data_IF_334245284587
#
_entry.id   IF_334245284587
#
_cell.length_a   1.000
_cell.length_b   1.000
_cell.length_c   1.000
_cell.angle_alpha   90.00
_cell.angle_beta   90.00
_cell.angle_gamma   90.00
#
_symmetry.space_group_name_H-M   'P 1'
#
loop_
_entity.id
_entity.type
_entity.pdbx_description
1 polymer ?
#
# COMPACT_ATOMS: atom_id res chain seq x y z
N UNK A 1 7.03 15.00 -18.16
CA UNK A 1 7.51 14.28 -17.39
C UNK A 1 8.01 15.60 -16.39
N UNK A 2 8.97 16.51 -16.52
CA UNK A 2 9.52 17.89 -15.90
C UNK A 2 8.73 18.50 -15.59
N UNK A 3 7.70 18.93 -16.39
CA UNK A 3 6.48 20.07 -15.78
C UNK A 3 5.66 19.50 -14.71
N UNK A 4 5.68 18.20 -14.38
CA UNK A 4 5.16 17.46 -12.79
C UNK A 4 6.12 17.72 -12.01
N UNK A 5 6.82 17.74 -12.08
CA UNK A 5 8.18 17.54 -10.82
C UNK A 5 8.15 19.34 -10.39
N UNK A 6 8.07 20.18 -11.33
CA UNK A 6 8.35 22.09 -11.22
C UNK A 6 7.09 22.81 -10.94
N UNK A 7 5.88 21.89 -11.39
CA UNK A 7 4.64 22.71 -11.27
C UNK A 7 3.80 22.36 -9.90
N UNK A 8 3.71 22.65 -8.58
CA UNK A 8 2.51 22.12 -7.61
C UNK A 8 1.14 21.65 -8.19
N UNK A 9 0.47 22.48 -8.87
CA UNK A 9 -0.99 22.76 -9.06
C UNK A 9 -1.13 21.01 -9.46
N UNK A 10 -0.23 20.53 -10.87
CA UNK A 10 -0.75 19.29 -11.18
C UNK A 10 -0.87 17.95 -10.30
N UNK A 11 0.16 17.98 -9.45
CA UNK A 11 -0.39 16.65 -8.57
C UNK A 11 -1.01 17.26 -7.56
N UNK A 12 -1.75 18.38 -7.08
CA UNK A 12 -2.22 19.03 -6.66
C UNK A 12 -4.23 18.65 -7.09
N UNK A 13 -4.46 19.14 -8.13
CA UNK A 13 -5.69 18.70 -9.01
C UNK A 13 -6.10 17.02 -9.13
N UNK A 14 -4.62 16.40 -9.54
CA UNK A 14 -4.61 14.68 -9.28
C UNK A 14 -4.96 14.82 -8.16
N UNK A 15 -4.88 14.89 -7.23
CA UNK A 15 -4.64 14.60 -5.60
C UNK A 15 -6.15 14.79 -5.15
N UNK A 16 -7.07 15.74 -5.44
CA UNK A 16 -8.35 16.16 -5.34
C UNK A 16 -9.43 15.19 -6.15
N UNK A 17 -8.98 14.74 -7.56
CA UNK A 17 -9.63 13.96 -8.01
C UNK A 17 -9.54 12.65 -7.90
N UNK A 18 -8.98 11.99 -7.78
CA UNK A 18 -8.44 10.95 -6.81
C UNK A 18 -9.38 10.64 -5.15
N UNK A 19 -8.97 11.52 -4.52
CA UNK A 19 -9.89 11.48 -3.36
C UNK A 19 -11.12 11.68 -3.22
N UNK A 20 -12.05 12.54 -4.66
CA UNK A 20 -13.18 12.85 -4.65
C UNK A 20 -13.53 11.77 -5.30
N UNK A 21 -13.19 10.95 -6.72
CA UNK A 21 -13.38 9.49 -7.05
C UNK A 21 -13.31 8.31 -6.11
N UNK A 22 -12.74 8.32 -5.13
CA UNK A 22 -12.42 7.24 -4.05
C UNK A 22 -13.73 7.49 -2.72
N UNK A 23 -13.98 8.44 -2.91
CA UNK A 23 -15.35 8.56 -1.52
C UNK A 23 -16.46 9.02 -2.22
N UNK A 24 -16.33 9.13 -3.70
CA UNK A 24 -18.33 8.51 -4.39
C UNK A 24 -17.78 6.98 -4.78
N UNK A 25 -17.05 6.46 -5.03
CA UNK A 25 -16.87 5.00 -5.44
C UNK A 25 -16.99 4.34 -4.14
N UNK A 26 -16.37 4.43 -2.71
CA UNK A 26 -15.89 3.68 -2.17
C UNK A 26 -17.26 3.57 -0.45
N UNK A 27 -17.77 4.46 -0.95
CA UNK A 27 -18.72 4.97 0.51
C UNK A 27 -17.84 5.10 1.80
N UNK A 28 -16.43 4.88 1.90
CA UNK A 28 -15.77 4.65 3.06
C UNK A 28 -15.91 6.29 3.96
N UNK A 29 -16.32 5.77 4.94
CA UNK A 29 -16.44 6.71 6.08
C UNK A 29 -15.04 7.56 6.31
N UNK A 30 -15.22 9.54 5.68
CA UNK A 30 -13.93 10.41 6.09
C UNK A 30 -13.43 10.09 7.08
N UNK A 31 -13.60 10.28 8.08
CA UNK A 31 -12.92 9.66 9.53
C UNK A 31 -11.68 8.77 9.20
N UNK A 32 -11.92 7.46 8.65
CA UNK A 32 -11.24 6.29 8.27
C UNK A 32 -10.13 6.78 7.29
N UNK A 33 -10.40 7.34 6.39
CA UNK A 33 -9.70 7.67 5.46
C UNK A 33 -8.45 8.70 5.92
N UNK A 34 -8.91 9.90 6.57
CA UNK A 34 -7.76 10.97 7.08
C UNK A 34 -7.42 10.37 8.21
N UNK A 35 -7.69 8.98 9.07
CA UNK A 35 -7.16 8.42 10.08
C UNK A 35 -5.70 8.25 9.48
N UNK A 36 -6.04 7.14 8.34
CA UNK A 36 -4.74 6.70 7.11
C UNK A 36 -3.74 7.53 6.84
N UNK A 37 -4.42 8.74 6.54
CA UNK A 37 -3.53 9.91 5.73
C UNK A 37 -2.61 10.39 6.53
N UNK A 38 -3.09 10.78 8.12
CA UNK A 38 -2.21 11.39 8.71
C UNK A 38 -0.57 11.08 8.44
N UNK A 39 -0.12 9.52 8.56
CA UNK A 39 1.55 9.64 8.72
C UNK A 39 1.93 9.43 7.26
N UNK A 40 0.65 9.87 6.30
CA UNK A 40 1.47 10.38 4.84
C UNK A 40 1.43 12.09 4.66
N UNK A 41 0.90 12.32 5.69
CA UNK A 41 0.59 13.92 5.52
C UNK A 41 1.96 14.59 6.63
N UNK A 42 2.43 13.82 7.50
CA UNK A 42 3.51 14.15 8.60
C UNK A 42 4.80 13.59 7.42
N UNK A 43 4.76 12.55 6.53
CA UNK A 43 6.00 12.65 5.50
C UNK A 43 5.83 13.52 4.50
N UNK A 44 4.84 14.13 4.22
CA UNK A 44 4.88 15.27 3.31
C UNK A 44 5.12 16.53 3.41
N UNK A 45 5.25 16.86 4.78
CA UNK A 45 5.19 18.02 5.19
C UNK A 45 6.84 17.73 5.51
N UNK A 46 7.55 16.55 6.24
CA UNK A 46 8.82 16.67 6.08
C UNK A 46 9.90 16.68 4.79
N UNK A 47 9.18 15.95 3.80
CA UNK A 47 9.56 16.28 2.20
C UNK A 47 9.78 17.67 1.81
N UNK A 48 8.04 18.49 2.02
CA UNK A 48 8.36 19.81 1.48
C UNK A 48 9.38 20.78 2.44
N UNK A 49 10.05 20.40 3.77
CA UNK A 49 10.55 21.01 4.82
C UNK A 49 12.13 20.87 4.55
N UNK A 50 11.91 19.56 3.79
CA UNK A 50 13.84 18.98 2.96
C UNK A 50 13.91 20.02 2.30
N UNK A 51 12.88 19.48 1.69
CA UNK A 51 13.29 20.74 -0.06
C UNK A 51 13.15 22.28 -0.24
N UNK A 52 12.51 23.22 1.08
CA UNK A 52 12.34 23.82 1.34
C UNK A 52 13.87 24.53 1.65
N UNK A 53 14.75 23.65 2.86
CA UNK A 53 15.82 24.02 3.02
C UNK A 53 17.08 23.17 2.44
N UNK A 54 16.87 22.26 2.13
CA UNK A 54 18.44 22.09 1.31
C UNK A 54 18.04 21.45 -0.12
N UNK A 55 16.83 22.50 -0.99
CA UNK A 55 16.67 22.33 -2.34
C UNK A 55 17.99 23.17 -2.96
N UNK A 56 18.89 22.57 -4.13
CA UNK A 56 19.66 23.03 -4.48
C UNK A 56 19.15 23.50 -6.11
N UNK A 57 17.87 24.39 -6.36
CA UNK A 57 17.66 24.98 -7.43
C UNK A 57 18.43 25.80 -7.84
N UNK A 58 19.04 26.20 -8.92
CA UNK A 58 20.13 27.21 -9.55
C UNK A 58 18.55 28.25 -9.64
N UNK A 59 19.14 29.61 -9.08
CA UNK A 59 18.36 30.29 -8.49
C UNK A 59 18.85 31.76 -9.20
N UNK A 60 17.37 32.52 -9.87
CA UNK A 60 17.78 34.00 -10.28
C UNK A 60 17.55 34.68 -8.68
N UNK A 61 18.60 35.90 -8.77
CA UNK A 61 19.18 36.76 -7.64
C UNK A 61 18.05 37.11 -6.18
N UNK A 62 16.98 37.46 -7.34
CA UNK A 62 15.64 38.08 -6.85
C UNK A 62 14.86 36.92 -6.20
N UNK A 63 14.94 35.75 -6.20
CA UNK A 63 14.00 35.34 -4.81
C UNK A 63 14.05 34.97 -4.20
N UNK A 64 14.90 35.37 -3.34
CA UNK A 64 15.22 34.83 -1.53
C UNK A 64 14.22 35.15 -1.37
N UNK A 65 13.46 34.56 -0.21
CA UNK A 65 12.25 34.59 1.09
C UNK A 65 12.83 34.83 2.18
N UNK A 66 14.13 33.88 2.68
CA UNK A 66 14.69 34.28 3.71
C UNK A 66 16.05 33.72 3.68
N UNK A 67 17.02 34.41 3.98
CA UNK A 67 18.44 33.95 4.47
C UNK A 67 18.89 33.88 5.59
N UNK A 68 19.44 33.54 6.61
CA UNK A 68 19.95 32.44 7.85
C UNK A 68 20.94 31.38 7.64
N UNK A 69 22.16 32.12 8.03
CA UNK A 69 23.68 31.31 7.67
C UNK A 69 23.37 30.26 6.39
N UNK A 70 23.70 29.40 6.50
CA UNK A 70 23.68 27.95 5.51
C UNK A 70 22.28 27.43 5.16
N UNK A 71 21.14 28.07 5.89
CA UNK A 71 19.71 28.22 5.36
C UNK A 71 19.34 29.22 4.44
N UNK A 72 18.92 28.82 3.22
CA UNK A 72 18.70 29.63 2.23
C UNK A 72 16.99 29.52 1.58
N UNK A 73 16.10 29.63 2.12
CA UNK A 73 14.77 29.35 1.60
C UNK A 73 14.36 30.28 0.57
N UNK A 74 14.66 29.86 -0.81
CA UNK A 74 13.66 30.47 -2.11
C UNK A 74 12.27 30.13 -2.47
N UNK A 75 11.74 30.73 -2.97
CA UNK A 75 9.98 29.92 -3.50
C UNK A 75 10.62 29.31 -4.56
N UNK A 76 11.04 28.70 -5.58
CA UNK A 76 11.43 28.03 -6.45
C UNK A 76 11.85 26.14 -5.52
N UNK A 77 12.41 26.25 -4.14
CA UNK A 77 12.75 25.37 -3.60
C UNK A 77 11.63 24.73 -2.83
N UNK A 78 10.65 25.94 -2.45
CA UNK A 78 9.17 25.87 -1.67
C UNK A 78 8.34 24.91 -2.48
N UNK A 79 8.07 25.45 -4.21
CA UNK A 79 7.32 24.86 -5.07
C UNK A 79 7.61 23.98 -5.28
N UNK A 80 8.62 23.02 -5.89
CA UNK A 80 9.14 21.97 -5.71
C UNK A 80 9.09 20.96 -4.35
N UNK A 81 9.40 21.53 -3.65
CA UNK A 81 8.82 20.91 -2.08
C UNK A 81 7.56 20.64 -2.12
N UNK A 82 6.42 21.48 -2.53
CA UNK A 82 5.13 21.62 -2.05
C UNK A 82 4.88 20.55 -2.93
N UNK A 83 5.16 20.21 -4.84
CA UNK A 83 5.12 19.32 -5.59
C UNK A 83 5.30 17.68 -4.97
N UNK A 84 6.77 17.45 -4.30
CA UNK A 84 6.92 16.70 -4.02
C UNK A 84 5.74 16.27 -2.51
N UNK A 85 5.60 16.62 -2.12
CA UNK A 85 4.59 16.37 -0.97
C UNK A 85 3.18 16.15 -1.86
N UNK A 86 2.66 16.89 -2.50
CA UNK A 86 1.30 16.55 -3.60
C UNK A 86 1.37 14.63 -3.91
N UNK A 87 2.65 14.71 -4.34
CA UNK A 87 3.37 13.54 -5.41
C UNK A 87 2.85 12.06 -3.98
N UNK A 88 3.30 12.56 -2.76
CA UNK A 88 3.55 11.50 -1.82
C UNK A 88 2.09 11.25 -1.59
N UNK A 89 1.09 12.35 -1.31
CA UNK A 89 0.13 12.41 -0.94
C UNK A 89 -1.04 11.58 -2.22
N UNK A 90 -0.11 11.91 -3.33
CA UNK A 90 -0.87 10.60 -4.47
C UNK A 90 -1.17 9.57 -4.27
N UNK A 91 0.43 9.26 -4.10
CA UNK A 91 0.69 7.59 -4.11
C UNK A 91 0.04 7.02 -2.91
N UNK A 92 -0.53 7.70 -1.67
CA UNK A 92 -1.04 7.28 -0.54
C UNK A 92 -2.54 7.13 -1.16
N UNK A 93 -2.92 7.64 -1.81
CA UNK A 93 -4.88 7.83 -1.82
C UNK A 93 -4.95 6.43 -3.00
N UNK A 94 -4.10 6.81 -3.83
CA UNK A 94 -4.12 5.68 -4.68
C UNK A 94 -3.68 4.17 -4.03
N UNK A 95 -2.65 4.62 -3.35
CA UNK A 95 -2.41 2.99 -2.55
C UNK A 95 -3.74 2.35 -1.37
N UNK A 96 -4.26 3.46 -0.86
CA UNK A 96 -5.82 3.39 -0.30
C UNK A 96 -6.40 2.85 -0.48
N UNK A 97 -7.11 3.61 -1.48
CA UNK A 97 -7.62 3.17 -2.47
C UNK A 97 -7.81 1.61 -3.38
N UNK A 98 -6.31 1.14 -3.58
CA UNK A 98 -6.59 -0.16 -3.94
C UNK A 98 -6.53 -0.88 -2.60
N UNK A 99 -5.88 -0.54 -1.71
CA UNK A 99 -6.43 -1.99 -0.41
C UNK A 99 -8.07 -1.72 0.15
N UNK A 100 -8.45 -0.50 -0.31
CA UNK A 100 -9.76 -0.91 0.88
C UNK A 100 -10.83 -1.35 -0.43
N UNK A 101 -10.05 -0.90 -1.94
CA UNK A 101 -11.31 -1.82 -2.80
C UNK A 101 -11.33 -3.43 -3.12
N UNK A 102 -9.82 -3.65 -3.14
CA UNK A 102 -9.43 -4.90 -3.38
C UNK A 102 -9.80 -6.04 -2.43
N UNK A 103 -10.80 -6.91 -2.80
CA UNK A 103 -10.54 -8.40 -2.42
C UNK A 103 -9.18 -9.25 -2.46
N UNK A 104 -8.26 -9.41 -1.93
CA UNK A 104 -7.16 -10.17 -1.89
C UNK A 104 -7.27 -11.30 -2.27
N UNK A 105 -8.63 -12.47 -2.05
CA UNK A 105 -8.84 -13.36 -2.43
C UNK A 105 -9.07 -13.09 -4.46
N UNK A 106 -9.83 -12.26 -4.33
CA UNK A 106 -10.36 -12.29 -5.74
C UNK A 106 -9.43 -12.21 -6.73
N UNK A 107 -8.40 -10.73 -6.20
CA UNK A 107 -7.03 -10.56 -6.82
C UNK A 107 -5.96 -11.47 -6.98
N UNK A 108 -6.01 -12.48 -6.40
CA UNK A 108 -5.32 -13.46 -6.41
C UNK A 108 -5.35 -14.59 -7.48
N UNK A 109 -6.88 -14.57 -7.86
CA UNK A 109 -7.77 -15.63 -8.57
C UNK A 109 -7.98 -14.60 -10.22
N UNK A 110 -7.74 -13.69 -10.29
CA UNK A 110 -7.25 -12.78 -11.28
C UNK A 110 -6.02 -12.99 -11.99
N UNK A 111 -4.82 -13.29 -10.91
CA UNK A 111 -3.48 -13.32 -11.40
C UNK A 111 -3.49 -14.46 -12.29
N UNK A 112 -4.13 -15.33 -11.64
CA UNK A 112 -3.96 -17.06 -11.63
C UNK A 112 -4.70 -16.48 -13.50
N UNK A 113 -5.61 -16.62 -13.67
CA UNK A 113 -6.75 -16.65 -14.51
C UNK A 113 -6.52 -15.13 -16.08
N UNK A 114 -5.57 -14.33 -15.84
CA UNK A 114 -5.38 -13.22 -16.81
C UNK A 114 -3.87 -13.03 -17.03
N UNK A 115 -3.34 -13.22 -15.48
CA UNK A 115 -1.87 -12.84 -15.76
C UNK A 115 -0.95 -14.29 -16.23
N UNK A 116 -2.14 -15.24 -15.92
CA UNK A 116 -1.13 -16.12 -16.58
C UNK A 116 -0.44 -16.72 -14.85
N UNK A 117 -0.02 -16.63 -13.85
CA UNK A 117 0.59 -16.70 -12.33
C UNK A 117 -0.10 -18.50 -12.44
N UNK A 118 1.36 -19.06 -11.66
CA UNK A 118 1.19 -20.48 -11.24
C UNK A 118 0.36 -20.62 -10.30
N UNK A 119 -0.79 -21.51 -11.12
CA UNK A 119 -1.82 -21.98 -9.52
C UNK A 119 -1.29 -22.08 -8.38
N UNK A 120 -0.23 -23.32 -8.35
CA UNK A 120 0.67 -23.26 -7.19
C UNK A 120 0.92 -22.21 -6.28
N UNK A 121 1.49 -21.20 -6.61
CA UNK A 121 1.80 -19.83 -5.96
C UNK A 121 0.85 -19.56 -5.46
N UNK A 122 -0.42 -19.36 -6.37
CA UNK A 122 -1.98 -18.09 -5.79
C UNK A 122 -2.30 -18.79 -5.25
N UNK A 123 -2.61 -19.98 -5.16
CA UNK A 123 -2.95 -21.20 -4.09
C UNK A 123 -2.79 -21.07 -2.65
N UNK A 124 -1.23 -21.05 -2.57
CA UNK A 124 -0.40 -21.14 -1.78
C UNK A 124 -0.69 -20.08 -1.14
N UNK A 125 -0.73 -18.63 -1.40
CA UNK A 125 -1.39 -17.32 -0.82
C UNK A 125 -2.30 -17.19 -0.30
N UNK A 126 -3.41 -17.87 -1.06
CA UNK A 126 -4.67 -17.69 -0.65
C UNK A 126 -5.29 -18.83 0.82
N UNK A 127 -4.27 -19.73 0.64
CA UNK A 127 -4.11 -20.82 1.83
C UNK A 127 -3.73 -19.89 3.23
N UNK A 128 -2.35 -18.91 2.73
CA UNK A 128 -1.97 -18.09 3.77
C UNK A 128 -2.88 -16.98 4.35
N UNK A 129 -3.63 -16.38 3.54
CA UNK A 129 -4.83 -15.17 4.06
C UNK A 129 -5.60 -16.13 4.88
N UNK A 130 -5.95 -17.55 4.74
CA UNK A 130 -7.13 -17.79 4.87
C UNK A 130 -6.46 -18.69 6.91
N UNK A 131 -5.28 -18.94 6.95
CA UNK A 131 -4.48 -19.28 8.02
C UNK A 131 -4.15 -17.82 8.87
N UNK A 132 -4.07 -16.41 8.56
CA UNK A 132 -4.12 -15.58 9.63
C UNK A 132 -4.69 -15.58 10.53
N UNK A 133 -6.50 -15.69 10.24
CA UNK A 133 -7.22 -15.34 11.60
C UNK A 133 -6.70 -16.67 12.76
N UNK A 134 -6.32 -18.03 11.88
CA UNK A 134 -6.05 -19.59 12.34
C UNK A 134 -4.73 -19.37 13.73
N UNK A 135 -4.11 -18.80 12.80
CA UNK A 135 -2.65 -18.04 13.73
C UNK A 135 -2.80 -17.25 14.98
N UNK A 136 -3.89 -16.19 14.98
CA UNK A 136 -4.09 -15.63 16.12
C UNK A 136 -4.50 -16.45 17.01
N UNK A 137 -5.30 -17.05 16.68
CA UNK A 137 -5.65 -18.03 17.78
C UNK A 137 -4.90 -19.20 18.65
N UNK A 138 -3.91 -19.60 17.90
CA UNK A 138 -2.62 -20.45 18.20
C UNK A 138 -2.06 -20.23 18.71
N UNK A 139 -1.38 -18.56 18.44
CA UNK A 139 -0.66 -18.02 19.71
C UNK A 139 -1.25 -17.58 20.82
N UNK A 140 -2.52 -17.36 20.94
CA UNK A 140 -2.92 -16.87 22.50
C UNK A 140 -2.83 -18.42 23.17
N UNK A 141 -2.95 -19.62 22.43
CA UNK A 141 -3.79 -20.93 22.73
C UNK A 141 -1.85 -21.27 23.49
N UNK A 142 -0.71 -20.77 22.68
CA UNK A 142 0.56 -20.78 23.24
C UNK A 142 0.88 -20.06 24.74
N UNK A 143 0.82 -18.81 24.43
CA UNK A 143 0.42 -17.99 25.50
C UNK A 143 0.11 -18.49 26.79
N UNK A 144 -1.19 -18.56 26.78
CA UNK A 144 -2.39 -19.38 27.51
C UNK A 144 -1.41 -20.73 28.39
N UNK A 145 -0.87 -21.56 27.21
CA UNK A 145 0.14 -22.43 27.82
C UNK A 145 1.23 -22.42 28.28
N UNK A 146 1.84 -21.27 27.92
CA UNK A 146 3.32 -21.00 28.64
C UNK A 146 2.61 -20.22 30.16
N UNK A 147 1.29 -19.45 30.25
CA UNK A 147 1.18 -19.25 31.51
C UNK A 147 0.57 -19.75 32.77
N UNK A 148 0.20 -20.85 31.99
CA UNK A 148 0.11 -22.35 33.35
C UNK A 148 1.18 -22.96 33.48
N UNK A 149 2.21 -22.88 32.77
CA UNK A 149 3.51 -23.41 32.95
C UNK A 149 4.77 -22.76 33.52
N UNK A 150 4.45 -21.80 34.35
CA UNK A 150 4.68 -20.71 35.26
C UNK A 150 5.59 -19.66 34.43
N UNK A 151 5.42 -19.77 33.35
CA UNK A 151 6.07 -18.41 32.46
C UNK A 151 5.58 -16.83 33.18
N UNK A 152 5.79 -16.62 33.94
CA UNK A 152 4.95 -15.07 34.47
C UNK A 152 5.72 -13.84 33.40
N UNK A 153 4.93 -13.24 33.10
CA UNK A 153 5.29 -12.11 32.04
C UNK A 153 6.34 -11.52 32.91
N UNK A 154 7.40 -11.30 33.14
CA UNK A 154 8.44 -11.08 32.98
C UNK A 154 8.59 -9.71 32.64
N UNK A 155 8.17 -8.42 33.13
CA UNK A 155 8.74 -7.03 32.78
C UNK A 155 10.12 -6.71 32.52
N UNK A 156 10.68 -6.32 30.76
CA UNK A 156 11.69 -6.27 30.69
C UNK A 156 11.63 -6.18 28.99
N UNK A 157 12.16 -5.29 28.17
CA UNK A 157 12.46 -5.46 27.24
C UNK A 157 13.46 -6.72 26.55
N UNK A 158 14.31 -6.36 27.00
CA UNK A 158 15.16 -8.03 26.59
C UNK A 158 14.21 -9.47 26.61
N UNK A 159 13.60 -9.89 28.06
CA UNK A 159 12.50 -10.87 28.51
C UNK A 159 10.86 -10.83 27.42
N UNK A 160 10.75 -9.84 26.71
CA UNK A 160 10.07 -9.66 25.57
C UNK A 160 10.38 -10.63 24.17
N UNK A 161 11.55 -10.28 23.59
CA UNK A 161 12.35 -10.31 23.28
C UNK A 161 12.50 -12.09 23.21
N UNK A 162 13.29 -12.44 24.54
CA UNK A 162 13.04 -14.10 24.43
C UNK A 162 11.91 -14.87 24.64
N UNK A 163 11.01 -14.08 25.19
CA UNK A 163 9.19 -14.11 25.16
C UNK A 163 8.97 -14.83 23.85
N UNK A 164 9.31 -13.77 22.37
CA UNK A 164 9.22 -14.05 21.43
C UNK A 164 9.74 -15.21 20.84
N UNK A 165 11.07 -15.30 20.88
CA UNK A 165 11.57 -17.09 20.19
C UNK A 165 11.14 -18.09 21.29
N UNK A 166 10.23 -17.88 22.38
CA UNK A 166 9.99 -18.79 22.83
C UNK A 166 8.74 -19.39 22.03
N UNK A 167 7.39 -18.50 21.76
CA UNK A 167 6.32 -18.32 21.21
C UNK A 167 6.50 -18.78 19.30
N UNK A 168 7.41 -18.08 18.72
CA UNK A 168 8.12 -18.04 17.80
C UNK A 168 8.28 -19.62 16.71
N UNK A 169 9.22 -20.65 18.24
CA UNK A 169 9.29 -22.28 17.75
C UNK A 169 8.15 -23.12 17.54
N UNK A 170 7.05 -23.09 18.25
CA UNK A 170 5.85 -23.57 18.94
C UNK A 170 5.27 -23.65 17.32
N UNK A 171 4.84 -21.88 16.76
CA UNK A 171 4.22 -21.24 16.25
C UNK A 171 4.32 -21.99 14.59
N UNK A 172 5.95 -22.16 14.94
CA UNK A 172 6.40 -22.11 13.24
C UNK A 172 6.03 -23.58 13.00
N UNK A 173 6.67 -24.44 14.16
CA UNK A 173 6.22 -26.18 13.91
C UNK A 173 5.06 -26.19 13.88
N UNK A 174 3.91 -25.47 14.46
CA UNK A 174 2.22 -26.11 13.81
C UNK A 174 2.41 -24.93 12.47
N UNK A 175 2.58 -24.06 12.28
CA UNK A 175 2.44 -23.93 10.55
C UNK A 175 2.75 -24.61 10.07
N UNK A 176 4.28 -25.12 9.78
CA UNK A 176 4.52 -26.18 9.52
C UNK A 176 3.51 -27.21 8.78
N UNK A 177 2.95 -28.10 10.10
CA UNK A 177 2.29 -29.22 10.12
C UNK A 177 0.80 -28.84 9.36
N UNK A 178 0.26 -27.96 9.41
CA UNK A 178 -0.86 -27.35 9.34
C UNK A 178 -0.78 -26.96 7.59
N UNK A 179 0.46 -26.65 6.87
CA UNK A 179 0.81 -26.35 5.61
C UNK A 179 1.10 -27.61 4.93
N UNK A 180 1.58 -28.75 5.33
CA UNK A 180 1.85 -30.33 4.60
C UNK A 180 0.06 -31.09 5.19
N UNK A 181 -0.59 -30.69 5.91
CA UNK A 181 -2.01 -31.72 5.41
C UNK A 181 -2.57 -30.47 4.80
N UNK A 182 -2.30 -29.07 4.68
CA UNK A 182 -3.64 -28.61 3.57
C UNK A 182 -2.88 -28.80 2.36
N UNK A 183 -1.80 -29.24 1.98
CA UNK A 183 -1.16 -29.92 0.77
C UNK A 183 -1.54 -31.07 0.38
N UNK A 184 -1.61 -32.05 1.13
CA UNK A 184 -2.04 -33.25 0.92
C UNK A 184 -3.72 -33.37 0.94
N UNK A 185 -4.05 -32.73 1.81
CA UNK A 185 -5.19 -32.83 1.40
C UNK A 185 -6.00 -32.09 0.29
N UNK A 186 -5.30 -31.17 -0.53
CA UNK A 186 -5.89 -30.65 -1.58
C UNK A 186 -5.32 -31.93 -2.93
N UNK A 187 -4.04 -32.20 -2.61
CA UNK A 187 -3.66 -33.20 -3.54
C UNK A 187 -4.63 -34.46 -3.65
N UNK A 188 -5.48 -34.84 -2.73
CA UNK A 188 -6.04 -35.90 -2.50
C UNK A 188 -7.70 -35.60 -2.83
N UNK A 189 -7.55 -34.19 -3.08
CA UNK A 189 -8.90 -33.53 -3.94
C UNK A 189 -8.54 -33.09 -5.32
N UNK A 190 -7.29 -33.81 -5.84
CA UNK A 190 -7.01 -33.74 -7.62
C UNK A 190 -6.28 -32.53 -7.60
N UNK A 191 -5.98 -31.46 -7.01
CA UNK A 191 -5.30 -30.46 -7.24
C UNK A 191 -3.62 -30.80 -7.66
N UNK A 192 -3.64 -30.85 -9.02
CA UNK A 192 -2.60 -31.11 -9.66
C UNK A 192 -1.46 -29.60 -9.48
N UNK A 193 -1.85 -28.53 -9.43
CA UNK A 193 -0.96 -27.48 -9.52
C UNK A 193 -1.17 -27.11 -11.48
N UNK A 194 -1.39 -27.95 -12.20
CA UNK A 194 -1.49 -27.45 -13.66
C UNK A 194 -2.12 -26.12 -14.12
N UNK A 195 -2.23 -25.38 -15.01
CA UNK A 195 -3.03 -24.23 -15.59
C UNK A 195 -4.11 -24.88 -16.42
N UNK A 196 -4.03 -26.04 -17.12
CA UNK A 196 -5.55 -26.46 -17.48
C UNK A 196 -6.83 -27.21 -16.37
N UNK A 197 -7.24 -26.20 -16.25
CA UNK A 197 -7.88 -27.04 -15.27
C UNK A 197 -9.38 -25.81 -14.97
N UNK A 198 -10.17 -26.22 -14.69
CA UNK A 198 -11.67 -25.66 -14.51
C UNK A 198 -12.13 -24.60 -13.58
N UNK A 199 -12.42 -23.49 -13.48
CA UNK A 199 -12.55 -22.83 -12.27
C UNK A 199 -13.86 -22.59 -11.95
N UNK A 200 -14.00 -22.51 -10.52
CA UNK A 200 -15.38 -22.16 -9.92
C UNK A 200 -15.71 -21.21 -10.19
N UNK A 201 -15.02 -19.89 -9.82
CA UNK A 201 -15.09 -18.87 -10.24
C UNK A 201 -14.54 -18.26 -11.72
N UNK A 202 -15.22 -17.97 -11.99
CA UNK A 202 -14.75 -17.29 -13.35
C UNK A 202 -14.79 -15.85 -13.89
N UNK A 203 -13.47 -14.98 -13.88
CA UNK A 203 -13.14 -13.60 -13.66
C UNK A 203 -12.79 -13.59 -15.14
N UNK A 204 -13.71 -12.76 -15.37
CA UNK A 204 -13.74 -12.13 -16.99
C UNK A 204 -13.79 -10.86 -17.28
N UNK A 205 -12.98 -10.02 -17.76
CA UNK A 205 -12.66 -8.55 -17.80
C UNK A 205 -14.13 -7.73 -18.50
N UNK A 206 -14.37 -7.17 -18.03
CA UNK A 206 -15.69 -6.60 -18.69
C UNK A 206 -15.37 -5.32 -19.26
N UNK A 207 -16.64 -4.96 -20.02
CA UNK A 207 -16.78 -3.19 -20.92
C UNK A 207 -16.33 -2.27 -19.70
N UNK A 208 -16.72 -2.58 -18.10
CA UNK A 208 -16.98 -1.71 -17.37
C UNK A 208 -15.48 -1.23 -16.65
N UNK A 209 -14.57 -2.44 -16.92
CA UNK A 209 -13.51 -2.22 -16.60
C UNK A 209 -12.15 -1.67 -17.78
N UNK A 210 -12.63 -1.55 -18.78
CA UNK A 210 -12.36 -1.04 -19.90
C UNK A 210 -12.48 0.71 -20.23
N UNK A 211 -13.75 1.01 -19.60
CA UNK A 211 -14.32 2.31 -19.29
C UNK A 211 -13.39 2.85 -18.28
N UNK A 212 -13.38 2.10 -16.98
CA UNK A 212 -12.55 2.69 -16.13
C UNK A 212 -11.21 2.82 -16.68
N UNK A 213 -10.61 1.74 -16.84
CA UNK A 213 -9.33 2.06 -17.55
C UNK A 213 -8.66 3.32 -18.60
N UNK A 214 -9.77 3.83 -19.62
CA UNK A 214 -10.17 4.65 -20.59
C UNK A 214 -10.12 6.14 -20.16
N UNK A 215 -10.82 6.57 -18.43
CA UNK A 215 -11.22 6.81 -17.90
C UNK A 215 -9.85 8.30 -17.01
N UNK A 216 -9.31 6.88 -16.83
CA UNK A 216 -8.26 6.88 -15.88
C UNK A 216 -6.94 7.88 -16.99
N UNK A 217 -6.67 7.04 -17.75
CA UNK A 217 -6.03 7.70 -18.93
C UNK A 217 -6.45 8.87 -19.76
N UNK A 218 -7.35 9.28 -19.16
CA UNK A 218 -7.98 10.64 -20.05
C UNK A 218 -7.73 11.59 -18.78
N UNK A 219 -7.63 11.10 -17.39
CA UNK A 219 -8.07 11.96 -16.38
C UNK A 219 -5.96 12.52 -16.40
N UNK A 220 -5.56 11.31 -16.81
CA UNK A 220 -3.74 11.56 -16.47
C UNK A 220 -3.57 12.59 -17.80
N UNK A 221 -3.77 12.29 -18.84
CA UNK A 221 -3.53 12.57 -20.37
C UNK A 221 -4.32 14.81 -19.74
N UNK A 222 -5.34 14.67 -19.30
CA UNK A 222 -5.59 15.95 -19.40
C UNK A 222 -4.90 16.82 -18.11
N UNK A 223 -4.47 15.92 -17.18
CA UNK A 223 -3.49 16.62 -16.48
C UNK A 223 -2.26 17.08 -17.00
N UNK A 224 -1.68 16.44 -17.40
CA UNK A 224 -0.61 16.77 -18.16
C UNK A 224 -0.76 18.06 -19.21
N UNK A 225 -2.06 18.03 -19.87
CA UNK A 225 -2.03 18.78 -20.56
C UNK A 225 -2.82 20.46 -19.93
N UNK A 226 -3.46 20.26 -18.91
CA UNK A 226 -3.44 21.56 -17.95
C UNK A 226 -1.83 22.16 -17.29
N UNK A 227 -0.95 21.13 -16.74
CA UNK A 227 0.28 21.07 -16.75
C UNK A 227 1.20 22.02 -17.85
N UNK A 228 1.03 21.88 -19.29
CA UNK A 228 1.47 22.40 -20.38
C UNK A 228 0.82 23.94 -20.33
N UNK A 229 -0.36 24.02 -19.99
CA UNK A 229 -1.05 25.43 -20.46
C UNK A 229 -0.48 26.17 -19.06
N UNK A 230 -0.41 25.82 -17.98
CA UNK A 230 0.31 26.53 -17.02
C UNK A 230 2.14 26.72 -17.31
N UNK A 231 2.64 26.09 -17.74
CA UNK A 231 4.09 25.82 -17.94
C UNK A 231 4.40 26.84 -18.89
N UNK A 232 3.60 27.44 -19.94
CA UNK A 232 3.63 28.54 -20.74
C UNK A 232 3.22 30.01 -20.33
#
# INVERSE_FOLDING_TARGET
>A
MLSFIYNPYTPACFYIIIVAGVLLATGIPLKKWLLFTVPFLILAFGCVWTAAVFGKVPTTPDNFLFQAGPISINSDNVSVGISLGFRILCFSALSMMFVFTTDPILFMLSLVQQCRLSPKLAYGVIAGFRFLPLLKDEVQLIQQAHKIRGGAAESGIMNKISALKRYTIPLLASAIRKAERTALAMESKGFTGSRNRTYYRTLSVNRRDWVFFCLVLLLFAGSFLVSLCFAS
#
